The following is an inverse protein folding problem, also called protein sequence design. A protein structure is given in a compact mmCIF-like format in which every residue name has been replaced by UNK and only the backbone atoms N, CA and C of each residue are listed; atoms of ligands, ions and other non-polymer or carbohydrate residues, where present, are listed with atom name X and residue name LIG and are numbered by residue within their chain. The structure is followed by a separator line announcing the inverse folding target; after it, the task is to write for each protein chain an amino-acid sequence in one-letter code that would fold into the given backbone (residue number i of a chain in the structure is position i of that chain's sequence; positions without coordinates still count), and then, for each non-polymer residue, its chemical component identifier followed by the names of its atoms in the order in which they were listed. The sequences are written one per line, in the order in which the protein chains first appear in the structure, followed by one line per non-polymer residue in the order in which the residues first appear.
data_IF_442575597220
#
_entry.id   IF_442575597220
#
_cell.length_a   1.000
_cell.length_b   1.000
_cell.length_c   1.000
_cell.angle_alpha   90.00
_cell.angle_beta   90.00
_cell.angle_gamma   90.00
#
_symmetry.space_group_name_H-M   'P 1'
#
loop_
_entity.id
_entity.type
_entity.pdbx_description
1 polymer ?
#
# COMPACT_ATOMS: atom_id res chain seq x y z
N UNK A 1 2.81 63.55 -12.97
CA UNK A 1 1.52 62.72 -14.40
C UNK A 1 2.49 61.09 -14.07
N UNK A 2 3.14 60.46 -14.13
CA UNK A 2 2.97 59.23 -13.51
C UNK A 2 2.06 58.59 -12.32
N UNK A 3 1.85 58.82 -11.16
CA UNK A 3 1.02 58.55 -10.23
C UNK A 3 -0.97 58.34 -11.09
N UNK A 4 -1.17 59.45 -11.78
CA UNK A 4 -2.45 59.36 -12.63
C UNK A 4 -2.88 58.16 -13.73
N UNK A 5 -1.89 57.76 -14.02
CA UNK A 5 -2.09 56.91 -15.35
C UNK A 5 -2.11 55.25 -14.86
N UNK A 6 -1.14 54.89 -13.34
CA UNK A 6 -1.09 53.71 -12.82
C UNK A 6 -2.82 53.22 -12.30
N UNK A 7 -3.36 54.39 -11.42
CA UNK A 7 -4.47 54.38 -10.74
C UNK A 7 -5.24 54.04 -11.91
N UNK A 8 -5.40 54.55 -13.34
CA UNK A 8 -6.35 53.96 -14.47
C UNK A 8 -6.02 52.74 -14.66
N UNK A 9 -4.85 52.51 -15.08
CA UNK A 9 -4.73 50.66 -15.06
C UNK A 9 -4.89 49.87 -14.27
N UNK A 10 -4.93 50.21 -12.94
CA UNK A 10 -5.49 49.10 -11.91
C UNK A 10 -6.80 49.38 -11.96
N UNK A 11 -7.48 50.11 -12.19
CA UNK A 11 -9.24 50.38 -11.51
C UNK A 11 -9.45 49.39 -13.50
N UNK A 12 -8.69 49.30 -14.71
CA UNK A 12 -9.49 48.82 -15.49
C UNK A 12 -9.03 47.12 -15.82
N UNK A 13 -8.07 46.71 -15.19
CA UNK A 13 -7.58 45.67 -14.45
C UNK A 13 -8.54 44.75 -13.25
N UNK A 14 -8.83 46.19 -12.34
CA UNK A 14 -10.31 45.43 -11.85
C UNK A 14 -11.58 45.55 -12.04
N UNK A 15 -12.24 46.05 -13.19
CA UNK A 15 -12.73 46.23 -13.76
C UNK A 15 -13.09 44.52 -14.40
N UNK A 16 -12.59 44.34 -15.22
CA UNK A 16 -11.86 43.10 -16.45
C UNK A 16 -11.53 42.15 -15.31
N UNK A 17 -11.42 42.05 -14.21
CA UNK A 17 -11.14 40.89 -13.16
C UNK A 17 -12.81 40.75 -12.52
N UNK A 18 -12.98 41.20 -12.39
CA UNK A 18 -14.60 41.62 -11.97
C UNK A 18 -15.52 41.13 -12.68
N UNK A 19 -15.78 41.42 -14.04
CA UNK A 19 -16.00 41.20 -15.55
C UNK A 19 -16.03 38.99 -15.63
N UNK A 20 -14.42 38.92 -15.50
CA UNK A 20 -14.50 37.58 -15.27
C UNK A 20 -15.20 36.71 -14.32
N UNK A 21 -14.84 37.09 -13.10
CA UNK A 21 -15.08 36.90 -12.26
C UNK A 21 -16.59 36.37 -12.23
N UNK A 22 -17.64 37.66 -12.49
CA UNK A 22 -19.34 37.20 -12.76
C UNK A 22 -19.48 36.91 -13.89
N UNK A 23 -18.91 35.82 -14.93
CA UNK A 23 -19.19 35.10 -15.85
C UNK A 23 -18.67 33.50 -15.73
N UNK A 24 -17.95 33.41 -14.47
CA UNK A 24 -17.44 32.05 -14.02
C UNK A 24 -19.01 31.33 -14.11
N UNK A 25 -18.50 30.56 -14.81
CA UNK A 25 -20.27 29.47 -14.25
C UNK A 25 -19.98 28.42 -13.33
N UNK A 26 -21.13 27.91 -12.69
CA UNK A 26 -21.24 26.92 -11.71
C UNK A 26 -20.60 25.64 -11.98
N UNK A 27 -19.57 25.21 -11.85
CA UNK A 27 -19.02 23.83 -12.05
C UNK A 27 -19.95 22.83 -10.82
N UNK A 28 -20.75 22.36 -11.55
CA UNK A 28 -21.37 21.24 -10.41
C UNK A 28 -20.24 19.99 -11.48
N UNK A 29 -19.18 19.17 -10.21
CA UNK A 29 -18.67 18.42 -10.50
C UNK A 29 -19.65 17.37 -9.87
N UNK A 30 -19.60 16.27 -10.66
CA UNK A 30 -20.18 14.96 -9.84
C UNK A 30 -19.52 14.29 -9.08
N UNK A 31 -20.03 14.13 -7.84
CA UNK A 31 -19.16 13.30 -6.71
C UNK A 31 -19.63 11.88 -7.10
N UNK A 32 -18.39 11.19 -7.48
CA UNK A 32 -18.66 9.53 -7.38
C UNK A 32 -17.95 9.00 -6.17
N UNK A 33 -18.57 8.23 -4.88
CA UNK A 33 -18.24 7.65 -3.52
C UNK A 33 -18.35 6.16 -3.74
N UNK A 34 -17.80 5.18 -4.15
CA UNK A 34 -18.05 3.63 -4.22
C UNK A 34 -17.22 2.96 -3.01
N UNK A 35 -17.84 2.00 -2.57
CA UNK A 35 -17.05 1.16 -1.62
C UNK A 35 -17.84 -0.36 -1.91
N UNK A 36 -16.56 -1.26 -2.00
CA UNK A 36 -17.16 -2.84 -2.19
C UNK A 36 -16.97 -3.85 -0.72
N UNK A 37 -17.71 -4.66 -0.42
CA UNK A 37 -17.68 -5.53 0.72
C UNK A 37 -17.70 -6.69 0.38
N UNK A 38 -17.22 -7.91 0.67
CA UNK A 38 -15.58 -7.87 1.26
C UNK A 38 -14.65 -7.37 0.52
N UNK A 39 -13.52 -6.34 0.78
CA UNK A 39 -12.25 -6.08 -0.03
C UNK A 39 -11.66 -7.04 -0.91
N UNK A 40 -11.71 -8.20 0.03
CA UNK A 40 -10.50 -9.43 -0.14
C UNK A 40 -11.11 -10.95 0.28
N UNK A 41 -11.53 -11.72 -0.86
CA UNK A 41 -11.76 -12.65 -0.55
C UNK A 41 -10.91 -13.88 -1.06
N UNK A 42 -10.10 -14.81 0.47
CA UNK A 42 -9.42 -15.82 0.36
C UNK A 42 -10.38 -17.32 0.23
N UNK A 43 -10.10 -18.12 -0.75
CA UNK A 43 -10.72 -18.73 -0.37
C UNK A 43 -9.59 -20.53 -0.81
N UNK A 44 -9.52 -21.80 -0.40
CA UNK A 44 -9.41 -22.83 -0.67
C UNK A 44 -10.75 -23.55 -0.77
N UNK A 45 -10.40 -24.14 -2.70
CA UNK A 45 -10.84 -24.96 -3.30
C UNK A 45 -11.09 -26.12 -3.86
N UNK A 46 -11.60 -27.41 -3.90
CA UNK A 46 -11.29 -28.42 -4.52
C UNK A 46 -12.11 -28.17 -5.97
N UNK A 47 -10.83 -29.01 -6.88
CA UNK A 47 -11.83 -29.22 -8.57
C UNK A 47 -13.24 -29.27 -8.47
N UNK A 48 -13.49 -28.84 -9.55
CA UNK A 48 -15.30 -29.55 -9.03
C UNK A 48 -16.58 -28.67 -8.72
N UNK A 49 -15.98 -28.07 -7.58
CA UNK A 49 -16.90 -27.50 -6.60
C UNK A 49 -17.11 -25.98 -7.25
N UNK A 50 -18.61 -25.83 -6.45
CA UNK A 50 -18.99 -23.94 -6.45
C UNK A 50 -19.36 -23.29 -5.63
N UNK A 51 -19.03 -22.07 -5.21
CA UNK A 51 -19.72 -21.71 -3.66
C UNK A 51 -20.18 -20.00 -4.44
N UNK A 52 -21.17 -19.30 -3.46
CA UNK A 52 -21.41 -18.44 -3.64
C UNK A 52 -21.18 -17.57 -2.78
N UNK A 53 -20.75 -16.40 -3.05
CA UNK A 53 -20.18 -15.18 -2.59
C UNK A 53 -20.99 -14.37 -2.36
N UNK A 54 -21.51 -13.14 -1.32
CA UNK A 54 -22.57 -12.35 -1.69
C UNK A 54 -21.41 -10.79 -1.61
N UNK A 55 -21.33 -10.10 -2.20
CA UNK A 55 -20.56 -8.76 -2.58
C UNK A 55 -21.77 -7.74 -2.18
N UNK A 56 -21.27 -6.86 -1.56
CA UNK A 56 -21.93 -5.42 -1.32
C UNK A 56 -21.32 -4.46 -2.20
N UNK A 57 -21.52 -3.79 -2.92
CA UNK A 57 -21.36 -2.31 -3.43
C UNK A 57 -22.14 -0.98 -2.86
N UNK A 58 -21.96 -0.54 -2.88
CA UNK A 58 -22.75 1.00 -1.96
C UNK A 58 -22.13 1.94 -2.50
N UNK A 59 -22.99 2.95 -2.97
CA UNK A 59 -22.51 4.08 -3.25
C UNK A 59 -22.91 5.43 -2.67
N UNK A 60 -21.64 6.16 -1.70
CA UNK A 60 -22.01 7.38 -0.84
C UNK A 60 -21.92 8.93 -1.50
N UNK A 61 -21.90 8.52 -2.97
CA UNK A 61 -22.02 9.77 -3.26
C UNK A 61 -23.59 10.28 -4.74
N UNK A 62 -22.82 10.77 -5.78
CA UNK A 62 -24.30 10.81 -6.18
C UNK A 62 -25.29 9.65 -7.27
N UNK A 63 -25.66 9.25 -7.42
CA UNK A 63 -26.59 8.73 -8.21
C UNK A 63 -25.74 8.00 -9.54
N UNK A 64 -25.36 6.97 -10.09
CA UNK A 64 -24.01 6.11 -10.92
C UNK A 64 -25.17 5.20 -11.52
N UNK A 65 -24.56 4.84 -12.53
CA UNK A 65 -24.67 3.49 -13.55
C UNK A 65 -23.49 2.61 -13.10
N UNK A 66 -23.40 1.43 -12.69
CA UNK A 66 -22.56 0.64 -12.71
C UNK A 66 -22.47 -0.66 -13.79
N UNK A 67 -21.66 -1.01 -13.78
CA UNK A 67 -21.36 -2.39 -14.74
C UNK A 67 -20.36 -3.06 -13.51
N UNK A 68 -20.94 -4.65 -13.65
CA UNK A 68 -19.85 -5.19 -12.83
C UNK A 68 -19.33 -6.56 -13.19
N UNK A 69 -18.19 -6.87 -13.37
CA UNK A 69 -16.53 -7.34 -14.39
C UNK A 69 -15.90 -8.11 -12.97
N UNK A 70 -15.79 -9.23 -13.82
CA UNK A 70 -14.28 -10.19 -12.95
C UNK A 70 -12.95 -10.02 -14.50
N UNK A 71 -12.21 -9.61 -13.46
CA UNK A 71 -10.36 -9.63 -14.34
C UNK A 71 -9.50 -10.32 -13.72
N UNK A 72 -8.82 -10.70 -14.17
CA UNK A 72 -7.55 -11.49 -13.91
C UNK A 72 -6.30 -10.43 -13.65
N UNK A 73 -5.64 -10.87 -12.09
CA UNK A 73 -4.94 -9.64 -11.97
C UNK A 73 -3.20 -10.80 -11.82
N UNK A 74 -1.81 -10.15 -12.30
CA UNK A 74 -0.98 -10.59 -11.43
C UNK A 74 -0.55 -9.46 -10.06
N UNK A 75 0.99 -10.28 -9.59
CA UNK A 75 1.11 -9.11 -8.57
C UNK A 75 2.07 -8.50 -9.39
N UNK A 76 2.40 -7.03 -8.66
CA UNK A 76 3.34 -6.04 -8.99
C UNK A 76 4.36 -5.60 -8.21
N UNK A 77 5.34 -5.08 -8.34
CA UNK A 77 6.36 -4.77 -7.48
C UNK A 77 6.31 -5.86 -5.93
N UNK A 78 6.96 -4.82 -5.05
CA UNK A 78 7.03 -5.21 -3.60
C UNK A 78 5.94 -4.85 -2.64
N UNK A 79 5.11 -3.96 -2.86
CA UNK A 79 4.29 -3.27 -2.00
C UNK A 79 2.85 -3.84 -2.35
N UNK A 80 2.39 -4.77 -2.21
CA UNK A 80 1.52 -5.63 -3.12
C UNK A 80 0.58 -5.30 -4.20
N UNK A 81 0.87 -3.92 -4.83
CA UNK A 81 0.25 -3.55 -5.91
C UNK A 81 0.09 -4.75 -6.57
N UNK A 82 -0.78 -4.67 -7.61
CA UNK A 82 -1.17 -5.66 -8.58
C UNK A 82 -1.23 -4.84 -9.93
N UNK A 83 -1.31 -5.56 -11.04
CA UNK A 83 -1.43 -5.13 -12.23
C UNK A 83 -2.74 -6.42 -13.10
N UNK A 84 -3.72 -5.01 -13.50
CA UNK A 84 -5.43 -5.83 -13.78
C UNK A 84 -4.65 -6.10 -15.42
N UNK A 85 -5.24 -7.17 -15.63
CA UNK A 85 -5.05 -7.74 -17.16
C UNK A 85 -6.39 -7.03 -17.72
N UNK A 86 -6.21 -6.98 -19.08
CA UNK A 86 -7.65 -6.13 -19.93
C UNK A 86 -8.56 -7.33 -20.34
N UNK A 87 -8.53 -8.55 -20.59
CA UNK A 87 -9.02 -10.00 -20.73
C UNK A 87 -9.27 -10.63 -19.31
N UNK A 88 -9.83 -10.99 -19.54
CA UNK A 88 -10.42 -12.37 -18.48
C UNK A 88 -9.06 -13.77 -18.89
N UNK A 89 -8.71 -14.35 -17.92
CA UNK A 89 -7.73 -15.24 -18.40
C UNK A 89 -8.22 -16.46 -17.11
N UNK A 90 -7.90 -17.53 -17.06
CA UNK A 90 -7.79 -18.63 -16.34
C UNK A 90 -9.10 -19.82 -16.58
N UNK A 91 -9.16 -21.07 -15.36
CA UNK A 91 -10.17 -21.94 -16.16
C UNK A 91 -11.12 -21.48 -14.80
N UNK A 92 -11.07 -20.40 -14.18
CA UNK A 92 -12.27 -20.23 -13.01
C UNK A 92 -13.32 -19.57 -13.99
N UNK A 93 -14.31 -20.04 -13.44
CA UNK A 93 -16.14 -19.37 -13.87
C UNK A 93 -16.40 -18.64 -13.28
N UNK A 94 -17.18 -17.35 -13.50
CA UNK A 94 -17.79 -16.16 -12.95
C UNK A 94 -19.22 -16.05 -13.37
N UNK A 95 -19.70 -16.13 -12.51
CA UNK A 95 -21.49 -15.74 -12.62
C UNK A 95 -22.44 -15.13 -11.56
N UNK A 96 -23.20 -13.72 -11.92
CA UNK A 96 -24.03 -13.47 -10.65
C UNK A 96 -25.69 -14.31 -10.69
N UNK A 97 -25.93 -14.92 -9.24
CA UNK A 97 -26.70 -15.86 -9.09
C UNK A 97 -28.55 -14.99 -8.94
N UNK A 98 -28.02 -13.81 -9.12
CA UNK A 98 -29.00 -12.14 -9.22
C UNK A 98 -30.07 -12.71 -10.22
N UNK A 99 -31.75 -12.55 -9.87
CA UNK A 99 -32.72 -12.91 -10.52
C UNK A 99 -32.72 -11.56 -11.85
N UNK A 100 -31.86 -10.17 -11.23
CA UNK A 100 -31.65 -9.15 -12.07
C UNK A 100 -30.80 -8.57 -12.61
N UNK A 101 -29.95 -9.12 -12.34
CA UNK A 101 -28.30 -8.85 -12.44
C UNK A 101 -27.49 -9.84 -13.32
N UNK A 102 -26.65 -9.45 -13.64
CA UNK A 102 -25.62 -10.16 -15.01
C UNK A 102 -24.59 -9.51 -14.86
N UNK A 103 -23.42 -10.21 -15.08
CA UNK A 103 -21.99 -9.32 -15.33
C UNK A 103 -22.03 -8.78 -16.55
N UNK A 104 -21.39 -7.71 -16.50
CA UNK A 104 -21.24 -7.03 -17.92
C UNK A 104 -22.26 -6.19 -18.08
N UNK A 105 -23.71 -5.96 -17.69
CA UNK A 105 -24.50 -5.65 -17.52
C UNK A 105 -24.56 -4.18 -16.33
N UNK A 106 -25.33 -3.46 -17.07
CA UNK A 106 -25.60 -1.79 -16.26
C UNK A 106 -26.70 -2.18 -15.39
N UNK A 107 -26.74 -1.65 -14.21
CA UNK A 107 -27.22 -1.26 -13.40
C UNK A 107 -27.48 -0.25 -12.49
N UNK A 108 -27.96 0.51 -12.20
CA UNK A 108 -28.61 2.01 -11.35
C UNK A 108 -28.72 2.11 -10.12
N UNK A 109 -27.84 2.83 -9.41
CA UNK A 109 -27.49 2.47 -7.96
C UNK A 109 -27.42 3.73 -7.58
N UNK A 110 -28.38 4.04 -6.58
CA UNK A 110 -28.74 5.60 -6.30
C UNK A 110 -28.37 5.91 -5.04
N UNK A 111 -27.89 7.46 -4.66
CA UNK A 111 -26.67 7.99 -3.69
C UNK A 111 -27.55 7.04 -2.45
N UNK A 112 -26.74 6.68 -1.82
CA UNK A 112 -26.36 6.08 -0.38
C UNK A 112 -27.20 4.55 -0.50
N UNK A 113 -27.47 4.22 -1.66
CA UNK A 113 -27.65 3.03 -1.36
C UNK A 113 -26.84 1.82 -1.78
N UNK A 114 -27.80 0.41 -2.00
CA UNK A 114 -26.33 -0.49 -1.68
C UNK A 114 -26.97 -1.79 -2.78
N UNK A 115 -26.30 -2.45 -3.65
CA UNK A 115 -26.66 -3.57 -3.97
C UNK A 115 -25.46 -4.96 -3.61
N UNK A 116 -26.61 -5.86 -3.57
CA UNK A 116 -25.68 -7.11 -2.94
C UNK A 116 -25.33 -7.77 -4.72
N UNK A 117 -24.63 -8.31 -5.09
CA UNK A 117 -23.70 -9.30 -5.99
C UNK A 117 -23.61 -10.53 -5.39
N UNK A 118 -24.59 -11.41 -5.53
CA UNK A 118 -24.44 -13.16 -5.43
C UNK A 118 -23.58 -13.70 -6.65
N UNK A 119 -22.21 -13.50 -6.50
CA UNK A 119 -21.11 -13.89 -7.36
C UNK A 119 -20.87 -15.55 -6.48
N UNK A 120 -21.37 -16.19 -7.83
CA UNK A 120 -21.34 -17.52 -7.85
C UNK A 120 -19.56 -18.27 -8.94
N UNK A 121 -18.92 -18.97 -7.70
CA UNK A 121 -17.73 -19.01 -8.42
C UNK A 121 -17.55 -20.54 -8.67
N UNK A 122 -17.22 -20.60 -9.54
CA UNK A 122 -17.25 -22.51 -10.43
C UNK A 122 -15.79 -22.76 -11.06
N UNK A 123 -14.95 -23.81 -9.85
CA UNK A 123 -14.02 -24.32 -10.22
C UNK A 123 -14.18 -25.85 -11.23
N UNK A 124 -14.26 -25.80 -12.53
CA UNK A 124 -14.15 -26.86 -13.16
C UNK A 124 -13.67 -28.53 -12.73
N UNK A 125 -13.92 -29.91 -12.89
CA UNK A 125 -13.63 -30.15 -13.20
C UNK A 125 -12.08 -30.79 -13.80
N UNK A 126 -11.02 -31.18 -13.31
CA UNK A 126 -9.50 -31.11 -13.80
C UNK A 126 -8.75 -29.29 -13.82
N UNK A 127 -9.05 -29.21 -13.32
CA UNK A 127 -8.54 -27.60 -12.90
C UNK A 127 -7.66 -27.73 -12.19
N UNK A 128 -6.29 -27.66 -12.83
CA UNK A 128 -4.72 -27.76 -12.40
C UNK A 128 -4.91 -27.00 -11.16
N UNK A 129 -4.06 -27.66 -9.71
CA UNK A 129 -3.77 -27.20 -8.55
C UNK A 129 -2.82 -26.28 -8.86
N UNK A 130 -3.21 -25.01 -7.69
CA UNK A 130 -2.59 -23.52 -8.06
C UNK A 130 -3.51 -22.75 -7.29
N UNK A 131 -2.72 -21.33 -7.71
CA UNK A 131 -3.89 -20.37 -7.05
C UNK A 131 -3.83 -19.40 -8.28
N UNK A 132 -5.38 -18.57 -8.47
CA UNK A 132 -5.96 -17.82 -9.45
C UNK A 132 -6.23 -16.93 -8.69
N UNK A 133 -6.08 -15.46 -9.36
CA UNK A 133 -6.51 -14.20 -8.65
C UNK A 133 -7.23 -13.32 -9.77
N UNK A 134 -8.21 -12.82 -9.06
CA UNK A 134 -9.23 -12.37 -9.86
C UNK A 134 -9.68 -11.05 -8.84
N UNK A 135 -10.31 -10.03 -9.64
CA UNK A 135 -10.93 -9.41 -9.08
C UNK A 135 -12.44 -8.84 -9.71
N UNK A 136 -13.21 -8.54 -8.58
CA UNK A 136 -14.62 -8.40 -8.67
C UNK A 136 -14.69 -6.99 -9.27
N UNK A 137 -14.77 -6.44 -10.03
CA UNK A 137 -14.91 -4.32 -10.20
C UNK A 137 -16.18 -4.39 -10.60
N UNK A 138 -17.05 -3.37 -10.14
CA UNK A 138 -18.03 -2.71 -9.94
C UNK A 138 -17.23 -1.09 -10.58
N UNK A 139 -17.57 -0.45 -12.00
CA UNK A 139 -17.13 0.50 -12.77
C UNK A 139 -18.15 1.34 -12.95
N UNK A 140 -17.94 2.86 -12.99
CA UNK A 140 -19.09 3.79 -13.43
C UNK A 140 -18.98 3.91 -14.42
N UNK A 141 -20.04 3.87 -15.34
CA UNK A 141 -20.12 4.28 -16.48
C UNK A 141 -20.23 5.74 -16.70
N UNK A 142 -19.29 6.45 -17.63
CA UNK A 142 -20.01 8.37 -17.74
C UNK A 142 -20.78 8.14 -18.41
N UNK A 143 -21.68 9.76 -18.20
CA UNK A 143 -22.68 10.15 -18.84
C UNK A 143 -22.42 9.72 -20.50
N UNK A 144 -23.58 10.09 -21.07
CA UNK A 144 -23.31 9.75 -22.72
C UNK A 144 -23.05 11.36 -23.40
N UNK A 145 -22.49 11.23 -24.35
CA UNK A 145 -22.21 12.75 -24.51
C UNK A 145 -23.01 13.16 -25.02
N UNK A 146 -23.29 14.92 -24.30
CA UNK A 146 -23.87 15.77 -25.13
C UNK A 146 -23.77 16.53 -26.03
N UNK A 147 -23.79 16.83 -27.61
CA UNK A 147 -22.76 17.76 -28.15
C UNK A 147 -22.54 19.05 -27.75
N UNK A 148 -21.91 19.45 -28.22
CA UNK A 148 -21.44 21.75 -27.18
C UNK A 148 -21.27 21.45 -25.51
N UNK A 149 -20.95 20.15 -24.49
CA UNK A 149 -20.75 20.11 -23.30
C UNK A 149 -19.31 19.42 -23.38
N UNK A 150 -18.19 20.82 -22.89
CA UNK A 150 -16.80 19.51 -22.85
C UNK A 150 -16.89 19.52 -21.32
N UNK A 151 -17.43 18.46 -20.71
CA UNK A 151 -17.71 17.98 -19.22
C UNK A 151 -16.12 16.96 -18.90
N UNK A 152 -15.67 17.05 -17.72
CA UNK A 152 -14.27 16.52 -17.33
C UNK A 152 -15.23 15.05 -17.18
N UNK A 153 -14.52 13.65 -17.52
CA UNK A 153 -15.23 12.31 -17.60
C UNK A 153 -14.22 11.47 -16.96
N UNK A 154 -15.05 11.56 -15.41
CA UNK A 154 -14.21 10.46 -14.07
C UNK A 154 -14.95 9.44 -14.39
N UNK A 155 -14.33 8.48 -14.56
CA UNK A 155 -14.76 6.88 -14.52
C UNK A 155 -14.11 6.06 -13.11
N UNK A 156 -15.29 5.78 -12.29
CA UNK A 156 -14.41 5.27 -10.94
C UNK A 156 -14.88 3.74 -11.01
N UNK A 157 -13.47 3.32 -10.82
CA UNK A 157 -13.75 1.64 -10.40
C UNK A 157 -13.22 1.95 -8.87
N UNK A 158 -13.58 0.41 -8.39
CA UNK A 158 -13.70 0.13 -7.32
C UNK A 158 -13.85 -1.74 -7.18
N UNK A 159 -12.61 -2.41 -6.91
CA UNK A 159 -12.15 -3.76 -6.46
C UNK A 159 -12.63 -4.87 -5.47
N UNK A 160 -13.28 -5.53 -5.06
CA UNK A 160 -12.73 -6.38 -5.06
C UNK A 160 -12.17 -7.83 -4.91
N UNK A 161 -10.63 -8.15 -4.25
CA UNK A 161 -10.11 -9.13 -4.83
C UNK A 161 -10.28 -10.59 -4.31
N UNK A 162 -10.09 -11.44 -5.14
CA UNK A 162 -10.17 -12.88 -5.30
C UNK A 162 -8.99 -13.37 -5.27
N UNK A 163 -8.55 -14.22 -4.04
CA UNK A 163 -7.64 -15.35 -4.31
C UNK A 163 -7.97 -16.74 -4.40
N UNK A 164 -8.23 -17.43 -4.97
CA UNK A 164 -8.42 -18.77 -4.94
C UNK A 164 -7.25 -19.75 -5.06
N UNK A 165 -6.95 -20.72 -4.31
CA UNK A 165 -5.94 -21.77 -4.00
C UNK A 165 -7.06 -22.86 -4.61
N UNK A 166 -6.48 -23.65 -5.66
CA UNK A 166 -6.97 -24.84 -6.08
C UNK A 166 -6.30 -26.00 -5.07
N UNK A 167 -6.81 -26.72 -4.59
CA UNK A 167 -6.34 -28.01 -4.19
C UNK A 167 -6.96 -29.01 -3.88
N UNK A 168 -6.94 -30.32 -4.34
CA UNK A 168 -7.55 -31.74 -3.52
C UNK A 168 -7.04 -32.35 -2.51
N UNK A 169 -5.96 -31.63 -1.87
CA UNK A 169 -4.94 -32.41 -1.01
C UNK A 169 -5.16 -31.10 0.78
N UNK A 170 -5.30 -29.60 0.22
CA UNK A 170 -5.01 -28.83 1.04
C UNK A 170 -3.75 -28.61 1.09
N UNK A 171 -2.54 -28.88 0.68
CA UNK A 171 -1.32 -28.52 0.73
C UNK A 171 -1.16 -27.68 -0.67
N UNK A 172 -0.32 -26.89 -0.44
CA UNK A 172 0.17 -25.84 -1.27
C UNK A 172 1.47 -26.24 -1.29
N UNK A 173 2.22 -26.00 -2.72
CA UNK A 173 3.89 -25.52 -2.85
C UNK A 173 4.34 -24.19 -2.15
N UNK A 174 4.40 -24.44 -1.27
CA UNK A 174 5.12 -23.05 -0.71
C UNK A 174 6.80 -22.89 -0.97
N UNK A 175 7.46 -21.88 -1.99
CA UNK A 175 8.99 -21.68 -2.08
C UNK A 175 9.30 -20.22 -1.30
N UNK A 176 9.12 -20.11 -0.28
CA UNK A 176 9.59 -18.74 0.32
C UNK A 176 11.10 -18.59 0.52
N UNK A 177 11.70 -17.40 0.48
CA UNK A 177 13.23 -16.74 0.71
C UNK A 177 12.51 -15.47 1.37
N UNK A 178 13.70 -15.61 1.92
CA UNK A 178 14.09 -13.79 2.63
C UNK A 178 15.32 -13.17 1.31
N UNK A 179 14.88 -12.55 0.38
CA UNK A 179 14.88 -11.73 -0.65
C UNK A 179 16.07 -10.54 -0.29
N UNK A 180 16.21 -9.99 1.07
CA UNK A 180 16.60 -8.88 1.09
C UNK A 180 16.21 -8.60 2.78
N UNK A 181 17.15 -8.33 3.98
CA UNK A 181 17.10 -7.92 4.75
C UNK A 181 18.07 -7.16 5.30
N UNK A 182 17.82 -5.77 5.61
CA UNK A 182 19.05 -4.93 6.09
C UNK A 182 18.58 -3.36 6.77
N UNK A 183 19.36 -2.79 7.46
CA UNK A 183 18.96 -1.77 7.53
C UNK A 183 19.73 -0.80 6.86
N UNK A 184 18.41 0.47 6.41
CA UNK A 184 18.12 1.12 5.67
C UNK A 184 19.44 2.62 5.42
N UNK A 185 20.80 2.80 5.45
CA UNK A 185 21.46 3.86 5.77
C UNK A 185 22.03 4.94 4.67
N UNK A 186 22.25 6.05 4.83
CA UNK A 186 22.97 6.84 3.56
C UNK A 186 24.33 6.95 3.64
N UNK A 187 24.90 6.03 4.74
CA UNK A 187 26.21 5.84 4.67
C UNK A 187 26.69 4.32 4.72
N UNK A 188 27.31 4.15 4.34
CA UNK A 188 28.15 2.79 3.82
C UNK A 188 28.44 1.99 5.19
N UNK A 189 28.51 2.19 6.19
CA UNK A 189 29.06 1.99 7.36
C UNK A 189 27.63 1.68 8.43
N UNK A 190 26.55 1.85 8.07
CA UNK A 190 25.51 2.12 8.77
C UNK A 190 25.45 2.51 10.35
N UNK A 191 26.27 3.73 10.51
CA UNK A 191 26.45 4.30 11.61
C UNK A 191 25.11 5.55 11.53
N UNK A 192 24.66 5.41 12.75
CA UNK A 192 23.15 6.24 13.34
C UNK A 192 23.61 7.38 14.49
N UNK A 193 23.19 8.07 14.39
CA UNK A 193 23.15 8.92 15.99
C UNK A 193 22.33 8.56 17.16
N UNK A 194 22.80 8.76 18.30
CA UNK A 194 21.74 7.96 19.48
C UNK A 194 20.50 8.21 19.40
N UNK A 195 19.80 9.11 18.79
CA UNK A 195 18.20 9.64 18.59
C UNK A 195 17.57 9.52 17.12
N UNK A 196 18.90 9.04 16.43
CA UNK A 196 18.19 9.23 15.08
C UNK A 196 17.13 7.71 15.16
N UNK A 197 16.02 7.89 13.93
CA UNK A 197 15.42 6.87 13.56
C UNK A 197 15.69 5.85 13.06
N UNK A 198 15.71 4.70 12.83
CA UNK A 198 16.69 3.51 12.40
C UNK A 198 15.76 2.72 11.68
N UNK A 199 15.35 3.28 10.07
CA UNK A 199 14.65 2.52 8.90
C UNK A 199 15.35 0.47 8.88
N UNK A 200 14.37 -0.40 8.84
CA UNK A 200 14.87 -1.66 8.73
C UNK A 200 14.14 -1.80 7.56
N UNK A 201 14.37 -2.72 6.46
CA UNK A 201 13.66 -3.08 5.39
C UNK A 201 13.73 -5.12 5.49
N UNK A 202 12.79 -5.81 5.21
CA UNK A 202 12.24 -7.09 5.05
C UNK A 202 11.59 -7.22 3.99
N UNK A 203 12.35 -7.77 3.08
CA UNK A 203 11.60 -8.57 1.77
C UNK A 203 11.63 -9.80 2.01
N UNK A 204 10.51 -10.55 1.14
CA UNK A 204 10.35 -12.18 1.16
C UNK A 204 10.17 -12.54 -0.58
N UNK A 205 10.88 -12.79 -0.94
CA UNK A 205 10.06 -13.78 -2.69
C UNK A 205 9.45 -14.71 -1.95
N UNK A 206 8.53 -15.51 -2.64
CA UNK A 206 7.97 -16.23 -3.55
C UNK A 206 8.07 -17.29 -4.66
N UNK A 207 9.09 -18.23 -4.67
CA UNK A 207 9.28 -19.08 -6.13
C UNK A 207 8.11 -19.99 -5.98
N UNK A 208 7.61 -19.93 -5.39
CA UNK A 208 6.35 -21.20 -5.62
C UNK A 208 4.79 -20.55 -6.22
N UNK A 209 4.13 -21.70 -6.70
CA UNK A 209 2.89 -21.29 -7.37
C UNK A 209 2.07 -20.84 -6.84
N UNK A 210 1.83 -21.68 -5.24
CA UNK A 210 0.97 -21.02 -4.24
C UNK A 210 1.24 -19.97 -3.31
N UNK A 211 0.76 -18.84 -2.62
CA UNK A 211 0.62 -17.71 -2.14
C UNK A 211 0.57 -17.93 -1.13
N UNK A 212 1.53 -17.75 0.02
CA UNK A 212 1.54 -17.50 1.86
C UNK A 212 1.62 -16.51 2.27
N UNK A 213 1.09 -16.65 3.78
CA UNK A 213 1.49 -15.82 4.95
C UNK A 213 2.26 -16.02 5.72
N UNK A 214 4.14 -15.09 5.30
CA UNK A 214 4.78 -15.55 6.11
C UNK A 214 4.62 -14.60 7.69
N UNK A 215 5.11 -15.63 8.35
CA UNK A 215 4.89 -15.21 10.02
C UNK A 215 6.20 -15.03 10.54
N UNK A 216 6.47 -14.42 11.95
CA UNK A 216 7.24 -14.86 12.69
C UNK A 216 8.32 -13.21 13.12
N UNK A 217 9.34 -13.24 13.44
CA UNK A 217 9.79 -11.91 14.14
C UNK A 217 10.91 -11.33 13.68
N UNK A 218 11.38 -9.86 14.13
CA UNK A 218 12.39 -9.51 14.11
C UNK A 218 12.76 -9.10 15.21
N UNK A 219 14.29 -9.66 15.73
CA UNK A 219 14.99 -9.28 17.17
C UNK A 219 16.09 -8.43 17.11
N UNK A 220 16.09 -7.53 17.69
CA UNK A 220 17.16 -6.59 18.08
C UNK A 220 17.98 -6.84 19.47
N UNK A 221 19.24 -7.26 18.68
CA UNK A 221 20.20 -7.70 20.13
C UNK A 221 21.50 -6.21 20.13
N UNK A 222 21.25 -6.06 21.67
CA UNK A 222 22.55 -4.86 21.83
C UNK A 222 24.01 -5.74 22.23
N UNK A 223 24.65 -4.96 22.44
CA UNK A 223 26.14 -5.24 23.46
C UNK A 223 25.88 -5.68 24.51
N UNK A 224 24.62 -5.10 25.22
CA UNK A 224 24.91 -4.49 27.06
C UNK A 224 23.32 -5.33 27.49
N UNK A 225 23.01 -6.14 26.59
CA UNK A 225 22.10 -7.60 26.85
C UNK A 225 20.79 -6.75 26.89
N UNK A 226 20.54 -5.63 25.81
CA UNK A 226 19.49 -5.24 25.15
C UNK A 226 18.57 -5.86 24.38
N UNK A 227 17.64 -6.48 24.24
CA UNK A 227 16.93 -7.48 23.69
C UNK A 227 15.66 -6.72 23.24
N UNK A 228 15.33 -6.95 22.10
CA UNK A 228 13.60 -6.16 22.07
C UNK A 228 13.32 -7.33 20.39
N UNK A 229 11.98 -7.38 20.68
CA UNK A 229 11.25 -8.27 18.93
C UNK A 229 10.10 -7.52 18.86
N UNK A 230 10.00 -7.56 17.76
CA UNK A 230 9.36 -6.81 16.78
C UNK A 230 8.16 -7.83 15.86
N UNK A 231 7.05 -8.19 16.06
CA UNK A 231 6.29 -9.07 15.23
C UNK A 231 6.09 -9.03 13.67
N UNK A 232 6.24 -9.78 12.82
CA UNK A 232 5.30 -9.85 11.34
C UNK A 232 4.64 -9.68 11.33
N UNK A 233 4.26 -8.36 10.58
CA UNK A 233 2.69 -8.89 9.99
C UNK A 233 2.18 -9.85 9.14
N UNK A 234 1.04 -10.99 9.67
CA UNK A 234 1.10 -11.21 8.45
C UNK A 234 0.39 -10.82 7.36
N UNK A 235 1.19 -11.27 5.82
CA UNK A 235 0.47 -10.45 4.40
C UNK A 235 0.91 -11.83 3.44
N UNK A 236 0.10 -11.78 2.43
CA UNK A 236 -0.84 -12.58 1.28
C UNK A 236 1.24 -12.10 0.38
N UNK A 237 1.53 -13.14 0.28
CA UNK A 237 2.49 -13.02 -0.83
C UNK A 237 2.27 -14.07 -1.80
N UNK A 238 1.99 -13.26 -2.96
CA UNK A 238 1.25 -14.59 -4.16
C UNK A 238 2.54 -15.18 -4.58
N UNK A 239 1.88 -15.72 -5.50
CA UNK A 239 2.94 -16.87 -6.09
C UNK A 239 3.54 -16.15 -7.46
N UNK A 240 5.09 -17.05 -7.35
CA UNK A 240 6.02 -16.14 -8.23
C UNK A 240 6.43 -14.48 -7.91
N UNK A 241 5.61 -14.16 -6.65
CA UNK A 241 5.97 -12.77 -6.46
C UNK A 241 6.96 -12.52 -5.57
N UNK A 242 7.37 -11.07 -5.36
CA UNK A 242 8.09 -10.62 -3.81
C UNK A 242 7.00 -9.51 -2.90
N UNK A 243 7.35 -9.10 -2.04
CA UNK A 243 6.82 -8.90 -0.79
C UNK A 243 7.68 -8.09 0.28
N UNK A 244 7.25 -6.73 0.24
CA UNK A 244 7.88 -5.61 1.32
C UNK A 244 6.74 -5.82 2.53
N UNK A 245 7.59 -6.81 3.91
CA UNK A 245 6.44 -7.06 4.65
C UNK A 245 6.99 -5.96 6.25
N UNK A 246 5.52 -5.44 6.73
CA UNK A 246 5.66 -4.84 7.65
C UNK A 246 5.90 -5.51 9.10
N UNK A 247 6.43 -5.03 10.11
CA UNK A 247 6.49 -5.64 11.60
C UNK A 247 5.67 -4.12 12.31
N UNK A 248 5.38 -4.87 13.31
CA UNK A 248 4.55 -4.08 14.49
C UNK A 248 5.46 -3.46 15.64
N UNK A 249 5.73 -2.25 16.18
CA UNK A 249 4.67 -1.43 16.59
C UNK A 249 4.33 -0.34 15.19
N UNK A 250 5.77 -0.29 14.15
CA UNK A 250 6.21 0.40 13.29
C UNK A 250 4.88 0.62 11.86
N UNK A 251 4.25 -0.93 11.74
CA UNK A 251 3.12 -1.11 10.87
C UNK A 251 2.39 0.05 10.01
N UNK A 252 2.34 1.21 11.11
CA UNK A 252 1.42 2.06 10.68
C UNK A 252 1.99 3.40 9.87
N UNK A 253 3.31 3.21 9.89
CA UNK A 253 3.75 4.56 9.58
C UNK A 253 3.01 5.08 8.11
N UNK A 254 3.06 6.29 7.95
CA UNK A 254 2.47 6.94 7.44
C UNK A 254 3.59 8.41 6.81
N UNK A 255 4.48 7.47 5.62
CA UNK A 255 5.06 8.42 4.36
C UNK A 255 4.85 9.22 4.22
N UNK A 256 3.45 9.70 3.64
CA UNK A 256 3.06 10.57 2.97
C UNK A 256 2.81 12.26 4.21
N UNK A 257 3.59 11.93 5.71
CA UNK A 257 3.77 13.27 6.39
C UNK A 257 4.83 13.97 6.00
N UNK A 258 5.02 15.01 5.63
CA UNK A 258 6.12 15.69 4.83
C UNK A 258 7.66 15.36 6.42
N UNK A 259 7.04 15.34 7.38
CA UNK A 259 7.81 15.25 8.55
C UNK A 259 8.46 14.33 8.83
N UNK A 260 8.25 12.96 7.96
CA UNK A 260 8.60 11.72 8.09
C UNK A 260 9.69 11.69 6.49
N UNK A 261 9.33 12.11 5.64
CA UNK A 261 9.51 12.15 3.99
C UNK A 261 11.30 11.61 3.77
N UNK A 262 12.59 12.41 5.09
CA UNK A 262 14.11 11.93 4.77
C UNK A 262 13.92 10.51 5.08
N UNK A 263 13.14 9.72 6.35
CA UNK A 263 13.04 8.18 6.51
C UNK A 263 12.76 7.30 5.13
N UNK A 264 11.31 8.15 4.53
CA UNK A 264 10.69 7.08 3.53
C UNK A 264 11.76 7.28 2.28
N UNK A 265 12.91 7.21 2.36
CA UNK A 265 13.44 7.41 1.17
C UNK A 265 13.81 5.69 0.40
N UNK A 266 12.89 4.90 1.00
CA UNK A 266 13.35 3.20 0.34
C UNK A 266 12.09 2.66 1.29
N UNK A 267 11.71 1.18 0.77
CA UNK A 267 11.35 0.28 1.39
C UNK A 267 11.38 -0.42 2.82
N UNK A 268 10.62 0.72 3.83
CA UNK A 268 10.73 0.03 4.63
C UNK A 268 9.30 -0.93 5.52
N UNK A 269 10.57 -1.92 6.17
CA UNK A 269 9.26 -2.90 7.02
C UNK A 269 9.40 -2.52 8.38
N UNK A 270 10.48 -2.13 9.40
CA UNK A 270 10.32 -1.42 10.48
C UNK A 270 11.31 0.25 10.64
N UNK A 271 10.68 0.27 11.80
CA UNK A 271 11.39 2.04 12.40
C UNK A 271 11.65 1.43 14.05
N UNK A 272 12.91 1.36 14.14
CA UNK A 272 13.37 1.56 15.65
C UNK A 272 13.24 2.85 15.83
N UNK A 273 12.94 3.24 17.04
CA UNK A 273 12.90 4.46 17.49
C UNK A 273 13.62 4.68 19.37
N UNK A 274 14.39 5.07 20.03
CA UNK A 274 15.03 5.04 21.33
C UNK A 274 16.07 5.80 21.31
N UNK A 275 17.09 5.51 22.26
CA UNK A 275 18.34 5.97 22.64
C UNK A 275 18.69 4.44 22.69
N UNK A 276 20.33 4.46 21.76
CA UNK A 276 20.68 3.38 21.49
C UNK A 276 22.51 4.02 21.40
N UNK A 277 23.10 2.76 21.90
CA UNK A 277 24.25 3.13 22.20
C UNK A 277 25.30 1.95 21.73
N UNK A 278 26.36 2.12 20.79
CA UNK A 278 27.32 0.97 20.35
C UNK A 278 26.57 0.18 19.24
N UNK A 279 26.91 -1.25 18.76
CA UNK A 279 26.46 -1.88 17.99
C UNK A 279 25.41 -3.20 18.25
N UNK A 280 24.76 -2.77 17.38
CA UNK A 280 23.27 -3.69 17.10
C UNK A 280 23.18 -4.94 16.17
N UNK A 281 22.35 -5.99 16.43
CA UNK A 281 22.40 -6.87 15.27
C UNK A 281 20.94 -7.12 15.42
N UNK A 282 20.29 -7.02 14.04
CA UNK A 282 19.15 -7.32 13.98
C UNK A 282 19.01 -8.63 13.45
N UNK A 283 17.89 -9.51 13.79
CA UNK A 283 18.22 -11.38 13.25
C UNK A 283 16.52 -10.84 12.60
N UNK A 284 16.34 -11.86 11.24
CA UNK A 284 14.50 -11.78 11.07
C UNK A 284 14.86 -13.68 11.19
N UNK A 285 13.59 -14.05 12.06
CA UNK A 285 13.11 -15.36 11.47
C UNK A 285 11.90 -15.40 11.22
N UNK A 286 11.53 -15.63 10.22
CA UNK A 286 10.66 -15.99 9.22
C UNK A 286 9.89 -17.45 9.04
N UNK A 287 9.08 -17.58 8.84
CA UNK A 287 7.92 -19.00 8.68
C UNK A 287 6.97 -18.73 7.87
N UNK A 288 6.98 -19.39 6.69
CA UNK A 288 6.25 -19.61 5.24
C UNK A 288 5.05 -20.35 5.10
N UNK A 289 4.83 -21.41 6.18
CA UNK A 289 3.60 -22.03 6.44
C UNK A 289 3.94 -23.54 7.32
N UNK A 290 2.88 -24.18 7.83
CA UNK A 290 3.30 -25.18 8.66
C UNK A 290 4.08 -26.09 8.01
N UNK A 291 4.96 -26.97 8.72
CA UNK A 291 6.02 -27.66 8.25
C UNK A 291 7.22 -27.73 7.38
N UNK A 292 7.24 -26.02 7.00
CA UNK A 292 8.34 -25.85 6.62
C UNK A 292 9.16 -25.12 7.36
N UNK A 293 10.99 -25.11 6.77
CA UNK A 293 11.95 -24.84 7.73
C UNK A 293 12.00 -23.35 7.31
N UNK A 294 11.80 -22.67 8.92
CA UNK A 294 12.24 -21.00 9.45
C UNK A 294 13.64 -20.43 8.63
N UNK A 295 13.56 -19.48 8.16
CA UNK A 295 14.28 -18.68 7.68
C UNK A 295 15.02 -17.74 8.22
N UNK A 296 16.26 -17.59 8.27
CA UNK A 296 17.19 -16.60 9.05
C UNK A 296 17.93 -15.79 7.88
N UNK A 297 17.64 -14.16 8.51
CA UNK A 297 18.64 -13.50 8.18
C UNK A 297 18.81 -12.54 8.94
N UNK A 298 20.11 -12.35 8.69
CA UNK A 298 20.87 -10.99 9.81
C UNK A 298 21.23 -9.47 9.35
N UNK A 299 21.32 -8.39 10.11
CA UNK A 299 22.19 -7.31 9.67
C UNK A 299 22.02 -6.76 11.08
N UNK A 300 23.19 -5.38 10.35
CA UNK A 300 23.69 -4.94 11.98
C UNK A 300 24.13 -3.11 11.78
N UNK A 301 23.94 -2.48 12.86
CA UNK A 301 24.09 -0.99 12.82
C UNK A 301 25.14 -1.00 13.96
N UNK A 302 25.44 0.30 13.65
CA UNK A 302 26.16 0.70 14.73
C UNK A 302 25.42 2.55 14.77
N UNK A 303 25.66 2.75 16.61
CA UNK A 303 24.94 3.92 16.79
C UNK A 303 25.98 4.97 17.78
N UNK A 304 26.48 5.89 17.46
CA UNK A 304 27.54 7.04 18.16
C UNK A 304 26.87 7.97 18.52
N UNK A 305 26.76 8.90 19.66
CA UNK A 305 26.10 10.22 19.98
C UNK A 305 26.94 11.38 19.77
N UNK A 306 27.15 11.30 18.16
CA UNK A 306 27.70 12.18 17.19
C UNK A 306 27.33 13.81 17.56
N UNK A 307 25.81 13.91 17.25
CA UNK A 307 25.39 15.00 17.72
C UNK A 307 25.43 15.70 19.04
N UNK A 308 25.67 14.75 20.21
CA UNK A 308 26.00 15.25 21.47
C UNK A 308 27.17 15.32 21.35
N UNK A 309 28.72 14.65 21.05
CA UNK A 309 29.75 14.82 21.02
C UNK A 309 30.22 16.29 20.12
N UNK A 310 29.06 16.54 18.89
CA UNK A 310 30.28 17.95 18.50
C UNK A 310 29.24 18.90 19.30
N UNK A 311 28.17 18.81 19.78
CA UNK A 311 28.00 19.91 20.90
C UNK A 311 28.75 20.13 22.32
N UNK A 312 29.06 19.27 22.71
CA UNK A 312 29.92 19.03 24.20
C UNK A 312 31.54 19.56 23.44
N UNK A 313 31.79 19.44 22.01
CA UNK A 313 33.24 20.04 21.79
C UNK A 313 33.31 21.36 21.46
N UNK A 314 32.23 21.73 21.23
CA UNK A 314 31.94 23.38 20.81
C UNK A 314 31.89 24.02 22.41
N UNK A 315 31.05 23.88 23.16
CA UNK A 315 31.17 23.93 24.15
C UNK A 315 32.07 24.19 25.21
N UNK A 316 33.19 23.47 24.67
CA UNK A 316 34.55 22.92 25.53
C UNK A 316 35.52 23.70 24.85
N UNK A 317 34.97 24.02 23.48
CA UNK A 317 36.10 25.01 22.60
C UNK A 317 35.48 26.31 23.15
N UNK A 318 34.77 26.65 23.26
CA UNK A 318 34.44 28.11 23.35
C UNK A 318 34.08 28.77 25.09
N UNK A 319 34.57 28.03 26.07
CA UNK A 319 34.64 27.64 27.29
C UNK A 319 36.30 27.82 27.39
N UNK A 320 36.87 27.62 26.38
CA UNK A 320 38.49 27.22 26.33
C UNK A 320 39.22 28.58 25.95
N UNK A 321 38.38 29.20 24.74
CA UNK A 321 38.48 30.51 23.87
C UNK A 321 38.20 31.74 25.20
N UNK A 322 37.00 31.76 26.06
CA UNK A 322 36.67 32.82 26.96
C UNK A 322 37.72 32.81 28.40
N UNK A 323 38.00 31.50 28.35
CA UNK A 323 39.38 31.73 29.72
C UNK A 323 40.70 32.16 28.97
N UNK A 324 41.00 31.96 27.86
CA UNK A 324 42.10 32.48 27.34
C UNK A 324 41.75 34.08 26.84
N UNK A 325 40.63 34.77 26.40
CA UNK A 325 40.33 36.05 27.07
C UNK A 325 40.40 36.97 27.77
N UNK A 326 39.71 36.00 28.54
CA UNK A 326 40.18 36.93 29.88
C UNK A 326 41.38 37.10 30.90
N UNK A 327 42.11 35.64 30.60
CA UNK A 327 43.95 36.15 30.92
C UNK A 327 44.76 37.01 30.32
N UNK A 328 44.48 36.94 28.75
CA UNK A 328 44.77 38.37 27.96
C UNK A 328 44.63 39.86 28.59
#
# INVERSE_FOLDING_TARGET
MKKRNLSLYIISFLILATYYMLHATWVSAQQVSLSISPPLLEVFIKPGKTILVGYTVENHGDPVILKSDVRTFEPHGINGQIHMKDEFEGPIQFALDNADLELQSPFFLKTRDRQQLLLRIRVPVGTPEGDYYYSLLARSQPPPITEGITSSRAQVTIAGNILITVTESGNTQVKGKISLFDVLSANKFKIFDSFDKIPITLQVENKGKNMFKPEGEIVLKGKFGEKATYTIVPQNVLGESQRLLSATPSATIDCENQNNQRICNGPISLILSGFFLGKYTLSANVHFGEGLPTFFASAYFIVLPLKFMIVLFILLAGTVFIIRRNRS
#
